data_IF_308098416857
#
_entry.id   IF_308098416857
#
_cell.length_a   1.000
_cell.length_b   1.000
_cell.length_c   1.000
_cell.angle_alpha   90.00
_cell.angle_beta   90.00
_cell.angle_gamma   90.00
#
_symmetry.space_group_name_H-M   'P 1'
#
loop_
_entity.id
_entity.type
_entity.pdbx_description
1 polymer ?
#
# COMPACT_ATOMS: atom_id res chain seq x y z
N UNK A 1 11.97 4.67 5.61
CA UNK A 1 11.43 3.34 5.47
C UNK A 1 9.89 3.49 4.40
N UNK A 2 9.44 2.44 4.10
CA UNK A 2 8.33 2.75 3.22
C UNK A 2 7.19 2.26 3.99
N UNK A 3 5.59 2.84 3.46
CA UNK A 3 4.42 2.91 3.98
C UNK A 3 3.85 1.97 3.03
N UNK A 4 3.65 0.69 3.81
CA UNK A 4 2.38 0.12 3.09
C UNK A 4 1.29 0.09 2.86
N UNK A 5 0.54 0.69 1.66
CA UNK A 5 -0.51 1.29 1.74
C UNK A 5 -1.86 0.09 1.01
N UNK A 6 -1.25 -0.53 0.19
CA UNK A 6 -2.40 -1.87 -0.39
C UNK A 6 -1.44 -3.67 -0.47
N UNK A 7 -1.78 -4.00 0.23
CA UNK A 7 -1.74 -5.75 0.06
C UNK A 7 -2.25 -6.81 -0.73
N UNK A 8 -2.20 -6.84 -1.93
CA UNK A 8 -3.33 -7.66 -2.91
C UNK A 8 -3.93 -6.91 -3.77
N UNK A 9 -4.16 -5.55 -3.72
CA UNK A 9 -4.94 -4.45 -3.99
C UNK A 9 -6.18 -3.95 -3.16
N UNK A 10 -5.84 -4.34 -2.27
CA UNK A 10 -6.98 -4.24 -0.72
C UNK A 10 -6.05 -2.91 0.13
N UNK A 11 -6.77 -1.79 0.25
CA UNK A 11 -5.86 -0.65 1.30
C UNK A 11 -5.95 -1.35 2.49
N UNK A 12 -4.56 -1.19 3.01
CA UNK A 12 -4.76 -1.68 4.46
C UNK A 12 -4.01 -0.27 6.10
N UNK A 13 -4.30 0.91 5.20
CA UNK A 13 -4.23 2.24 6.43
C UNK A 13 -4.94 2.25 7.30
N UNK A 14 -5.72 1.13 7.48
CA UNK A 14 -6.45 1.61 8.53
C UNK A 14 -7.06 0.05 9.39
N UNK A 15 -6.34 -1.17 9.17
CA UNK A 15 -6.32 -2.52 9.55
C UNK A 15 -5.21 -2.33 10.56
N UNK A 16 -5.90 -3.73 11.38
CA UNK A 16 -4.81 -4.06 12.13
C UNK A 16 -3.67 -5.24 11.73
N UNK A 17 -2.67 -5.14 12.53
CA UNK A 17 -1.75 -6.00 12.22
C UNK A 17 -2.15 -7.12 11.75
N UNK A 18 -3.19 -7.92 12.57
CA UNK A 18 -3.96 -9.33 12.26
C UNK A 18 -4.31 -9.62 11.04
N UNK A 19 -5.06 -8.14 10.77
CA UNK A 19 -5.64 -8.47 9.31
C UNK A 19 -4.82 -8.09 8.07
N UNK A 20 -3.75 -7.06 8.03
CA UNK A 20 -2.88 -7.06 7.14
C UNK A 20 -2.13 -8.44 7.15
N UNK A 21 -1.62 -9.21 7.59
CA UNK A 21 -0.71 -10.44 7.98
C UNK A 21 -2.28 -11.62 6.81
N UNK A 22 -3.74 -11.68 7.34
CA UNK A 22 -4.32 -12.55 6.55
C UNK A 22 -4.34 -11.62 4.84
N UNK A 23 -4.21 -10.35 4.83
CA UNK A 23 -4.36 -10.44 3.41
C UNK A 23 -3.03 -10.45 2.95
N UNK A 24 -1.62 -10.75 3.50
CA UNK A 24 -0.68 -11.07 3.07
C UNK A 24 -0.66 -12.22 2.10
N UNK A 25 -1.39 -13.55 3.90
CA UNK A 25 -1.37 -15.01 3.45
C UNK A 25 -2.19 -15.74 2.46
N UNK A 26 -3.59 -14.83 2.20
CA UNK A 26 -4.67 -15.35 1.01
C UNK A 26 -3.98 -15.01 -0.15
N UNK A 27 -3.01 -14.16 -0.49
CA UNK A 27 -2.38 -14.08 -1.56
C UNK A 27 -1.53 -15.74 -2.07
N UNK A 28 -1.71 -16.44 -1.37
CA UNK A 28 -1.03 -17.78 -1.84
C UNK A 28 1.02 -17.53 -1.92
N UNK A 29 1.31 -17.75 -3.52
CA UNK A 29 3.20 -17.55 -3.25
C UNK A 29 3.61 -16.09 -3.73
N UNK A 30 2.18 -15.57 -4.46
CA UNK A 30 2.63 -14.20 -4.82
C UNK A 30 2.08 -13.27 -3.86
N UNK A 31 2.96 -12.11 -4.05
CA UNK A 31 2.68 -10.73 -3.00
C UNK A 31 2.86 -9.59 -3.64
N UNK A 32 1.65 -9.00 -3.84
CA UNK A 32 2.06 -7.37 -4.40
C UNK A 32 1.56 -6.60 -3.48
N UNK A 33 2.38 -5.59 -3.55
CA UNK A 33 2.53 -4.72 -2.62
C UNK A 33 2.06 -3.22 -3.41
N UNK A 34 1.13 -1.90 -2.69
CA UNK A 34 1.55 -0.77 -3.16
C UNK A 34 2.40 -0.09 -1.83
N UNK A 35 3.50 0.72 -2.09
CA UNK A 35 4.07 1.57 -1.18
C UNK A 35 4.26 2.85 -1.70
N UNK A 36 4.78 3.85 -0.61
CA UNK A 36 5.35 4.99 -0.70
C UNK A 36 6.32 4.70 0.46
N UNK A 37 7.12 6.09 -0.13
CA UNK A 37 7.97 6.37 1.31
C UNK A 37 7.54 7.20 2.23
N UNK A 38 8.01 7.14 3.22
CA UNK A 38 7.45 8.09 4.44
C UNK A 38 7.46 9.18 4.13
N UNK A 39 7.99 10.08 3.56
CA UNK A 39 7.48 11.55 3.12
C UNK A 39 6.75 11.93 1.80
N UNK A 40 6.94 11.05 1.17
CA UNK A 40 5.16 10.64 -0.03
C UNK A 40 3.88 10.69 0.77
N UNK A 41 3.85 9.71 1.50
CA UNK A 41 3.11 9.17 2.61
C UNK A 41 2.75 10.30 3.21
N UNK A 42 3.30 11.10 4.33
CA UNK A 42 2.50 12.40 5.15
C UNK A 42 2.25 13.20 4.47
N UNK A 43 2.94 13.65 3.15
CA UNK A 43 2.54 14.42 2.27
C UNK A 43 0.77 14.26 1.26
N UNK A 44 0.84 13.13 1.29
CA UNK A 44 -0.20 12.78 0.57
C UNK A 44 -1.53 12.94 1.74
N UNK A 45 -1.16 12.25 2.85
CA UNK A 45 -2.17 12.18 4.05
C UNK A 45 -2.48 13.64 4.59
N UNK A 46 -1.80 14.35 4.77
CA UNK A 46 -1.65 16.17 4.92
C UNK A 46 -2.46 16.95 3.83
N UNK A 47 -2.39 16.55 2.33
CA UNK A 47 -3.12 17.22 1.72
C UNK A 47 -4.35 16.07 1.03
N UNK A 48 -4.70 15.32 2.04
CA UNK A 48 -6.36 14.54 1.39
C UNK A 48 -6.30 13.70 0.27
N UNK A 49 -5.13 13.44 -0.23
CA UNK A 49 -4.81 13.32 -1.71
C UNK A 49 -4.68 11.35 -1.58
N UNK A 50 -6.01 10.63 -2.13
CA UNK A 50 -5.80 9.52 -2.30
C UNK A 50 -4.62 8.73 -2.83
N UNK A 51 -4.24 7.59 -2.25
CA UNK A 51 -2.75 6.84 -2.60
C UNK A 51 -3.86 5.20 -3.29
N UNK A 52 -3.61 5.52 -4.66
CA UNK A 52 -3.96 4.35 -5.34
C UNK A 52 -3.03 4.44 -6.61
N UNK A 53 -3.20 2.99 -6.73
CA UNK A 53 -2.36 2.35 -8.00
C UNK A 53 -2.90 2.74 -9.61
N UNK A 54 -4.05 3.44 -9.93
CA UNK A 54 -4.55 4.09 -11.00
C UNK A 54 -3.52 4.94 -10.99
N UNK A 55 -3.04 5.97 -10.23
CA UNK A 55 -2.15 6.86 -10.45
C UNK A 55 -0.86 7.09 -10.80
N UNK A 56 0.10 6.10 -10.55
CA UNK A 56 1.08 5.54 -10.54
C UNK A 56 1.46 5.38 -11.56
N UNK A 57 2.29 5.67 -12.79
CA UNK A 57 3.23 5.60 -13.96
C UNK A 57 3.46 4.20 -13.58
N UNK A 58 3.83 3.07 -14.22
CA UNK A 58 4.41 1.44 -13.91
C UNK A 58 5.68 2.04 -13.73
N UNK A 59 6.69 1.67 -12.48
CA UNK A 59 7.93 1.99 -12.52
C UNK A 59 8.05 1.16 -13.37
N UNK A 60 9.17 1.29 -14.54
CA UNK A 60 9.61 1.01 -15.13
C UNK A 60 10.91 0.10 -14.97
N UNK A 61 11.15 -1.34 -15.04
CA UNK A 61 12.13 -2.00 -14.45
C UNK A 61 13.62 -1.20 -14.72
#
# INVERSE_FOLDING_TARGET
GDVVVEVNGQNVEKESMEDVISHVTRGGDTLSLLVVDQKGYDWLKKNGKPITVNKLAPISE
#
